data_IF_252887094683
#
_entry.id   IF_252887094683
#
_cell.length_a   1.000
_cell.length_b   1.000
_cell.length_c   1.000
_cell.angle_alpha   90.00
_cell.angle_beta   90.00
_cell.angle_gamma   90.00
#
_symmetry.space_group_name_H-M   'P 1'
#
loop_
_entity.id
_entity.type
_entity.pdbx_description
1 polymer ?
#
# COMPACT_ATOMS: atom_id res chain seq x y z
N UNK A 1 10.14 19.76 30.24
CA UNK A 1 9.58 18.97 30.80
C UNK A 1 8.00 19.09 30.34
N UNK A 2 7.69 18.33 29.97
CA UNK A 2 5.95 17.97 29.41
C UNK A 2 5.31 18.42 30.70
N UNK A 3 4.10 19.31 30.15
CA UNK A 3 3.12 19.25 30.78
C UNK A 3 1.83 18.24 31.04
N UNK A 4 1.59 18.19 32.02
CA UNK A 4 0.48 17.01 32.73
C UNK A 4 -1.41 16.76 31.30
N UNK A 5 -0.96 17.63 30.75
CA UNK A 5 -1.82 18.15 29.55
C UNK A 5 -1.04 16.93 27.96
N UNK A 6 -0.08 17.74 27.67
CA UNK A 6 0.45 17.51 26.51
C UNK A 6 0.53 15.45 26.80
N UNK A 7 1.30 15.37 28.04
CA UNK A 7 1.53 13.94 28.35
C UNK A 7 -0.18 12.83 27.95
N UNK A 8 -1.23 13.69 28.94
CA UNK A 8 -2.35 12.43 28.43
C UNK A 8 -2.81 12.92 27.12
N UNK A 9 -2.63 14.20 26.37
CA UNK A 9 -2.45 13.64 24.33
C UNK A 9 -1.60 13.24 23.84
N UNK A 10 -0.33 13.00 24.02
CA UNK A 10 0.38 12.01 23.76
C UNK A 10 -0.21 10.53 23.61
N UNK A 11 -1.02 10.04 25.28
CA UNK A 11 -1.31 8.56 25.33
C UNK A 11 -2.86 8.47 24.84
N UNK A 12 -3.20 9.45 24.41
CA UNK A 12 -5.15 9.63 23.44
C UNK A 12 -3.99 9.45 21.96
N UNK A 13 -3.24 9.84 21.73
CA UNK A 13 -2.27 10.24 20.48
C UNK A 13 -2.66 8.19 20.36
N UNK A 14 -1.66 7.42 21.00
CA UNK A 14 -1.11 6.40 21.06
C UNK A 14 -2.37 5.62 20.67
N UNK A 15 -3.38 5.65 22.07
CA UNK A 15 -4.56 4.58 21.58
C UNK A 15 -4.88 4.57 20.38
N UNK A 16 -5.35 5.84 19.92
CA UNK A 16 -5.95 5.79 18.43
C UNK A 16 -5.09 5.65 17.11
N UNK A 17 -3.65 5.30 17.50
CA UNK A 17 -3.05 5.09 16.73
C UNK A 17 -2.84 3.26 16.87
N UNK A 18 -3.09 2.90 17.48
CA UNK A 18 -3.50 1.62 17.77
C UNK A 18 -4.38 1.01 17.10
N UNK A 19 -5.76 2.00 17.51
CA UNK A 19 -6.60 1.12 16.30
C UNK A 19 -6.61 1.11 15.01
N UNK A 20 -5.65 2.51 14.86
CA UNK A 20 -5.53 2.59 13.29
C UNK A 20 -4.67 1.17 12.71
N UNK A 21 -3.46 1.14 13.44
CA UNK A 21 -2.62 -0.09 13.06
C UNK A 21 -4.04 -1.57 12.71
N UNK A 22 -4.69 -1.98 13.73
CA UNK A 22 -5.53 -2.84 13.52
C UNK A 22 -6.93 -2.64 12.68
N UNK A 23 -7.53 -1.42 12.43
CA UNK A 23 -8.36 -1.45 11.28
C UNK A 23 -8.10 -1.55 10.22
N UNK A 24 -6.60 -0.57 9.85
CA UNK A 24 -6.02 -0.97 8.60
C UNK A 24 -5.47 -2.19 8.25
N UNK A 25 -5.28 -2.72 9.01
CA UNK A 25 -4.63 -4.35 8.76
C UNK A 25 -6.04 -5.32 8.79
N UNK A 26 -6.96 -5.32 9.17
CA UNK A 26 -8.39 -5.81 9.15
C UNK A 26 -8.44 -5.54 7.38
N UNK A 27 -8.46 -4.03 7.15
CA UNK A 27 -8.91 -3.94 5.86
C UNK A 27 -8.18 -4.31 4.57
N UNK A 28 -6.89 -4.22 4.92
CA UNK A 28 -5.57 -5.58 4.11
C UNK A 28 -6.04 -6.61 3.76
N UNK A 29 -6.43 -7.40 5.02
CA UNK A 29 -7.02 -8.34 5.27
C UNK A 29 -8.33 -9.27 4.26
N UNK A 30 -9.43 -7.93 4.48
CA UNK A 30 -10.25 -7.94 3.85
C UNK A 30 -10.34 -8.22 2.00
N UNK A 31 -9.14 -7.32 1.64
CA UNK A 31 -9.17 -7.28 0.86
C UNK A 31 -7.83 -8.25 -0.19
N UNK A 32 -7.12 -8.50 0.70
CA UNK A 32 -6.08 -9.98 0.10
C UNK A 32 -7.21 -11.07 0.18
N UNK A 33 -8.59 -11.02 0.67
CA UNK A 33 -9.16 -12.30 0.93
C UNK A 33 -10.12 -12.17 -0.46
N UNK A 34 -9.83 -10.78 -1.02
CA UNK A 34 -10.84 -11.25 -2.60
C UNK A 34 -9.58 -11.73 -3.49
N UNK A 35 -8.37 -11.53 -3.47
CA UNK A 35 -7.43 -11.38 -4.59
C UNK A 35 -7.49 -13.31 -4.06
N UNK A 36 -7.59 -14.13 -5.80
CA UNK A 36 -6.86 -15.42 -5.47
C UNK A 36 -5.33 -16.02 -5.71
N UNK A 37 -4.72 -15.36 -6.67
CA UNK A 37 -3.43 -15.21 -6.76
C UNK A 37 -2.58 -15.08 -5.58
N UNK A 38 -1.73 -16.08 -5.42
CA UNK A 38 -1.22 -15.94 -4.12
C UNK A 38 -0.17 -14.89 -3.78
N UNK A 39 0.72 -14.60 -5.31
CA UNK A 39 1.48 -13.01 -5.57
C UNK A 39 1.04 -12.29 -5.58
N UNK A 40 0.11 -11.95 -5.81
CA UNK A 40 -0.61 -10.83 -5.72
C UNK A 40 -0.89 -10.23 -4.27
N UNK A 41 -0.86 -11.26 -3.06
CA UNK A 41 -1.08 -10.82 -1.63
C UNK A 41 -0.25 -10.78 -1.47
N UNK A 42 1.05 -11.55 -1.32
CA UNK A 42 2.56 -11.49 -0.84
C UNK A 42 2.15 -9.74 -0.95
N UNK A 43 2.53 -9.25 -2.75
CA UNK A 43 2.57 -7.95 -3.08
C UNK A 43 2.06 -7.11 -1.95
N UNK A 44 0.55 -7.19 -1.77
CA UNK A 44 -0.11 -6.17 -1.67
C UNK A 44 0.62 -6.19 0.17
N UNK A 45 0.63 -7.23 0.98
CA UNK A 45 1.11 -7.59 2.48
C UNK A 45 2.32 -6.24 2.18
N UNK A 46 3.49 -6.87 1.71
CA UNK A 46 4.84 -6.10 1.51
C UNK A 46 4.51 -4.84 0.94
N UNK A 47 3.83 -4.27 0.09
CA UNK A 47 3.89 -2.87 0.61
C UNK A 47 2.67 -2.18 1.51
N UNK A 48 1.73 -2.93 1.98
CA UNK A 48 1.45 -2.37 3.38
C UNK A 48 2.17 -2.12 4.19
N UNK A 49 3.15 -3.18 4.73
CA UNK A 49 4.24 -3.04 5.60
C UNK A 49 4.99 -2.00 5.64
N UNK A 50 5.81 -1.76 4.22
CA UNK A 50 6.58 -0.61 3.82
C UNK A 50 5.93 0.29 4.45
N UNK A 51 4.68 0.41 4.18
CA UNK A 51 4.19 1.93 3.84
C UNK A 51 3.65 2.15 5.34
N UNK A 52 3.31 0.78 6.26
CA UNK A 52 3.05 1.16 7.95
C UNK A 52 4.18 1.65 7.96
N UNK A 53 5.13 1.02 8.12
CA UNK A 53 6.64 1.30 8.33
C UNK A 53 7.33 2.85 8.55
N UNK A 54 6.60 3.32 7.65
CA UNK A 54 6.96 4.85 6.83
C UNK A 54 5.95 5.76 7.60
N UNK A 55 4.73 5.19 7.48
CA UNK A 55 3.82 5.94 8.89
C UNK A 55 3.84 6.04 10.36
N UNK A 56 4.42 4.84 10.81
CA UNK A 56 4.48 4.46 11.95
C UNK A 56 5.96 5.77 12.22
N UNK A 57 6.88 5.40 11.49
CA UNK A 57 8.52 6.35 11.46
C UNK A 57 7.63 7.63 11.78
N UNK A 58 7.12 8.19 11.17
CA UNK A 58 6.48 9.98 10.73
C UNK A 58 5.66 10.31 12.11
N UNK A 59 4.59 9.26 12.52
CA UNK A 59 3.82 9.36 13.73
C UNK A 59 5.00 9.62 14.84
N UNK A 60 5.93 8.71 15.00
CA UNK A 60 6.82 8.71 16.31
C UNK A 60 7.91 10.17 15.95
N UNK A 61 7.88 10.53 14.99
CA UNK A 61 8.87 11.55 14.92
C UNK A 61 8.05 12.96 15.23
N UNK A 62 6.62 12.86 14.95
CA UNK A 62 5.75 13.85 15.01
C UNK A 62 5.16 14.13 16.82
N UNK A 63 5.29 12.98 17.38
CA UNK A 63 4.72 12.59 18.75
C UNK A 63 5.78 13.14 19.68
N UNK A 64 7.40 12.51 19.28
CA UNK A 64 8.13 12.29 20.60
C UNK A 64 9.46 12.50 20.04
N UNK A 65 9.77 13.41 18.86
CA UNK A 65 10.75 13.60 18.14
C UNK A 65 11.75 12.75 17.87
N UNK A 66 11.03 11.55 17.59
CA UNK A 66 11.53 10.22 16.91
C UNK A 66 12.17 9.05 18.23
N UNK A 67 11.42 9.59 19.48
CA UNK A 67 12.04 8.76 20.71
C UNK A 67 10.32 7.76 20.82
N UNK A 68 10.66 6.80 20.53
CA UNK A 68 9.19 5.18 21.07
C UNK A 68 9.27 4.94 22.48
N UNK A 69 8.56 5.64 23.16
CA UNK A 69 9.02 4.90 24.88
C UNK A 69 8.41 3.91 24.83
N UNK A 70 9.12 2.83 26.19
CA UNK A 70 8.33 1.55 26.13
C UNK A 70 6.55 1.57 26.57
N UNK A 71 6.10 2.88 26.53
CA UNK A 71 4.59 2.92 26.83
C UNK A 71 4.29 2.63 25.67
N UNK A 72 4.36 3.04 24.67
CA UNK A 72 4.33 2.99 23.36
C UNK A 72 3.67 1.96 22.80
N UNK A 73 3.95 0.70 23.53
CA UNK A 73 3.31 -0.80 23.16
C UNK A 73 2.35 -0.79 23.97
N UNK A 74 2.27 -0.57 25.42
CA UNK A 74 1.06 -0.59 26.16
C UNK A 74 -0.11 0.05 25.78
N UNK A 75 0.09 1.61 25.30
CA UNK A 75 -1.02 2.43 24.59
C UNK A 75 -1.27 2.07 23.16
N UNK A 76 -0.57 1.21 22.61
CA UNK A 76 -0.80 0.72 21.39
C UNK A 76 -1.45 -0.85 21.54
N UNK A 77 -1.51 -1.15 22.54
CA UNK A 77 -1.86 -2.36 22.85
C UNK A 77 -3.83 -2.24 23.53
N UNK A 78 -3.41 -1.19 24.17
CA UNK A 78 -4.70 -0.97 24.76
C UNK A 78 -6.12 -0.31 23.28
N UNK A 79 -5.15 0.27 22.80
CA UNK A 79 -5.74 0.54 21.25
C UNK A 79 -6.38 -0.89 20.62
N UNK A 80 -5.76 -1.82 20.26
CA UNK A 80 -5.93 -2.87 19.88
C UNK A 80 -7.57 -3.35 20.53
N UNK A 81 -7.46 -3.53 22.25
CA UNK A 81 -8.57 -4.00 22.85
C UNK A 81 -9.85 -3.14 22.36
N UNK A 82 -9.60 -1.86 22.51
CA UNK A 82 -11.15 -1.28 22.23
C UNK A 82 -11.46 -1.43 21.13
N UNK A 83 -10.45 -1.76 19.86
CA UNK A 83 -10.72 -2.12 18.56
C UNK A 83 -11.42 -3.38 18.30
N UNK A 84 -10.95 -4.34 18.98
CA UNK A 84 -11.51 -5.70 19.33
C UNK A 84 -12.74 -5.69 19.59
N UNK A 85 -12.95 -5.27 20.75
CA UNK A 85 -14.31 -5.54 21.69
C UNK A 85 -15.71 -4.60 21.17
N UNK A 86 -15.22 -3.23 21.01
CA UNK A 86 -16.16 -2.04 20.44
C UNK A 86 -16.36 -2.44 18.70
N UNK A 87 -14.80 -1.90 18.44
CA UNK A 87 -15.53 -1.00 17.02
C UNK A 87 -15.20 -2.18 15.51
N UNK A 88 -14.61 -3.10 16.02
CA UNK A 88 -14.53 -4.02 15.04
C UNK A 88 -15.98 -4.80 13.87
N UNK A 89 -16.47 -4.53 14.76
CA UNK A 89 -18.25 -5.16 13.92
C UNK A 89 -18.77 -4.09 13.51
N UNK A 90 -18.41 -2.96 13.64
CA UNK A 90 -19.08 -1.67 13.53
C UNK A 90 -18.33 -1.56 12.15
N UNK A 91 -16.97 -1.47 12.14
CA UNK A 91 -15.85 -0.63 10.72
C UNK A 91 -15.94 -1.94 9.92
N UNK A 92 -16.25 -3.29 10.19
CA UNK A 92 -16.74 -4.20 9.04
C UNK A 92 -18.00 -3.92 8.35
N UNK A 93 -19.51 -3.76 8.82
CA UNK A 93 -20.36 -3.29 8.57
C UNK A 93 -20.05 -1.78 7.54
N UNK A 94 -19.20 -0.89 7.76
CA UNK A 94 -18.85 0.34 7.33
C UNK A 94 -18.30 0.08 6.08
N UNK A 95 -17.09 -1.02 6.26
CA UNK A 95 -16.12 -1.09 4.99
C UNK A 95 -17.41 -1.70 4.01
N UNK A 96 -17.66 -3.02 4.24
CA UNK A 96 -19.01 -3.44 3.31
C UNK A 96 -19.44 -2.52 2.49
N UNK A 97 -20.22 -1.04 3.25
CA UNK A 97 -21.22 -0.60 2.74
C UNK A 97 -20.26 0.41 1.78
N UNK A 98 -18.74 0.94 1.98
CA UNK A 98 -18.39 1.88 1.32
C UNK A 98 -17.60 0.71 0.24
N UNK A 99 -17.41 -0.74 0.58
CA UNK A 99 -16.93 -1.40 -0.90
C UNK A 99 -18.33 -1.39 -2.38
N UNK A 100 -19.81 -1.24 -1.41
CA UNK A 100 -20.23 -1.21 -2.24
C UNK A 100 -21.07 -0.08 -3.09
N UNK A 101 -20.50 1.13 -2.23
CA UNK A 101 -20.63 1.92 -3.73
C UNK A 101 -19.51 2.51 -3.90
N UNK A 102 -18.15 2.22 -4.18
CA UNK A 102 -17.26 2.19 -4.97
C UNK A 102 -17.27 1.71 -5.98
N UNK A 103 -17.96 0.36 -5.81
CA UNK A 103 -18.56 -0.63 -6.85
C UNK A 103 -18.97 0.19 -7.84
N UNK A 104 -20.34 0.90 -6.98
CA UNK A 104 -21.16 1.44 -8.01
C UNK A 104 -20.30 2.97 -9.12
N UNK A 105 -20.01 3.39 -8.18
CA UNK A 105 -18.68 4.41 -8.68
C UNK A 105 -17.97 3.92 -9.71
N UNK A 106 -17.06 3.06 -9.80
CA UNK A 106 -16.37 1.78 -10.75
C UNK A 106 -17.38 2.06 -12.03
N UNK A 107 -18.96 1.29 -11.62
CA UNK A 107 -19.22 0.64 -12.95
C UNK A 107 -19.87 2.57 -13.51
N UNK A 108 -20.12 3.63 -12.93
CA UNK A 108 -20.13 4.60 -13.31
C UNK A 108 -19.36 4.93 -14.12
N UNK A 109 -17.90 5.01 -13.81
CA UNK A 109 -16.83 5.63 -14.53
C UNK A 109 -16.50 4.81 -15.50
N UNK A 110 -16.34 3.56 -15.75
CA UNK A 110 -16.67 2.26 -16.78
C UNK A 110 -17.24 2.75 -17.92
N UNK A 111 -19.12 2.87 -17.39
CA UNK A 111 -20.10 3.54 -18.07
C UNK A 111 -19.59 5.08 -18.77
N UNK A 112 -18.95 5.46 -18.54
CA UNK A 112 -18.20 7.47 -18.98
C UNK A 112 -17.17 7.04 -19.61
N UNK A 113 -16.55 6.15 -19.77
CA UNK A 113 -15.36 6.02 -20.46
C UNK A 113 -15.85 4.93 -21.29
N UNK A 114 -16.25 4.05 -21.67
CA UNK A 114 -16.69 3.47 -22.85
C UNK A 114 -16.65 4.56 -24.10
N UNK A 115 -17.65 5.10 -23.90
CA UNK A 115 -17.81 5.98 -25.30
C UNK A 115 -16.52 6.86 -25.64
N UNK A 116 -16.16 7.28 -24.58
CA UNK A 116 -14.89 8.11 -25.30
C UNK A 116 -13.28 7.22 -25.70
N UNK A 117 -13.51 5.61 -25.19
CA UNK A 117 -12.48 5.10 -25.87
C UNK A 117 -12.87 4.13 -26.86
N UNK A 118 -14.41 4.22 -27.18
CA UNK A 118 -14.98 3.60 -28.36
C UNK A 118 -14.66 4.71 -29.60
N UNK A 119 -14.07 6.21 -29.25
CA UNK A 119 -13.81 6.87 -30.22
C UNK A 119 -11.98 6.52 -31.12
N UNK A 120 -12.69 6.32 -32.80
CA UNK A 120 -11.43 5.84 -33.14
C UNK A 120 -9.78 6.56 -32.83
N UNK A 121 -10.26 7.82 -32.59
CA UNK A 121 -8.83 8.46 -32.31
C UNK A 121 -7.58 7.72 -31.30
N UNK A 122 -8.65 7.67 -30.39
CA UNK A 122 -7.68 7.14 -28.80
C UNK A 122 -7.44 5.81 -29.36
N UNK A 123 -8.10 4.88 -29.38
CA UNK A 123 -7.69 3.63 -29.98
C UNK A 123 -6.03 3.28 -30.68
N UNK A 124 -6.00 3.98 -31.76
CA UNK A 124 -4.70 4.56 -32.41
C UNK A 124 -3.71 5.06 -31.56
N UNK A 125 -3.86 5.91 -30.98
CA UNK A 125 -3.19 6.52 -29.98
C UNK A 125 -2.34 5.55 -29.13
N UNK A 126 -3.38 4.83 -28.21
CA UNK A 126 -2.91 3.86 -27.51
C UNK A 126 -2.45 2.82 -28.57
N UNK A 127 -2.83 2.20 -29.69
CA UNK A 127 -1.89 1.15 -30.30
C UNK A 127 -0.68 1.74 -30.77
N UNK A 128 -0.99 2.43 -31.08
CA UNK A 128 0.73 3.60 -31.33
C UNK A 128 1.57 3.64 -29.95
N UNK A 129 1.20 3.99 -29.13
CA UNK A 129 1.93 4.05 -27.23
C UNK A 129 2.29 2.71 -27.22
N UNK A 130 1.39 1.68 -27.51
CA UNK A 130 1.74 0.21 -26.76
C UNK A 130 2.67 -0.53 -27.66
N UNK A 131 2.55 -0.02 -28.72
CA UNK A 131 3.79 -0.78 -30.11
C UNK A 131 5.19 0.37 -29.59
N UNK A 132 5.16 1.12 -29.12
CA UNK A 132 6.47 2.03 -28.91
C UNK A 132 7.08 1.27 -27.46
N UNK A 133 6.37 0.78 -26.42
CA UNK A 133 6.28 0.22 -24.92
C UNK A 133 7.60 -1.30 -25.40
N UNK A 134 6.11 -1.92 -26.55
CA UNK A 134 7.13 -3.10 -26.72
C UNK A 134 8.27 -3.00 -27.20
N UNK A 135 8.35 -2.07 -28.16
CA UNK A 135 9.91 -2.01 -28.83
C UNK A 135 11.02 -1.82 -28.17
N UNK A 136 10.63 -0.87 -26.70
CA UNK A 136 11.61 -0.75 -25.85
C UNK A 136 12.07 -1.47 -25.29
N UNK A 137 11.13 -2.40 -24.63
CA UNK A 137 11.51 -3.84 -23.66
C UNK A 137 11.98 -5.14 -24.27
N UNK A 138 11.04 -5.06 -25.70
CA UNK A 138 12.28 -6.01 -26.92
C UNK A 138 13.62 -5.53 -27.09
N UNK A 139 14.07 -4.07 -26.72
CA UNK A 139 15.49 -3.40 -27.15
C UNK A 139 15.90 -4.23 -25.74
N UNK A 140 15.73 -3.65 -25.02
CA UNK A 140 16.50 -3.76 -23.60
C UNK A 140 16.58 -5.42 -22.87
N UNK A 141 16.18 -6.60 -23.48
CA UNK A 141 16.02 -7.60 -23.18
C UNK A 141 16.25 -8.10 -24.43
N UNK A 142 17.50 -7.66 -25.63
CA UNK A 142 18.26 -8.28 -26.79
C UNK A 142 19.68 -7.50 -26.54
N UNK A 143 19.65 -6.18 -25.31
CA UNK A 143 21.29 -5.87 -25.33
C UNK A 143 21.20 -5.70 -24.16
N UNK A 144 21.56 -6.84 -23.19
CA UNK A 144 21.93 -7.50 -21.62
C UNK A 144 22.11 -8.84 -22.06
N UNK A 145 22.72 -9.86 -22.35
CA UNK A 145 24.23 -9.93 -21.96
C UNK A 145 25.23 -10.11 -23.78
N UNK A 146 26.12 -9.50 -23.68
CA UNK A 146 27.05 -9.67 -24.75
C UNK A 146 28.25 -9.41 -24.15
N UNK A 147 28.42 -8.40 -23.37
CA UNK A 147 29.45 -8.23 -22.57
C UNK A 147 30.08 -8.44 -21.21
N UNK A 148 29.40 -9.37 -20.79
CA UNK A 148 30.13 -9.90 -19.49
C UNK A 148 30.80 -11.03 -20.05
N UNK A 149 30.59 -12.00 -21.13
CA UNK A 149 31.85 -13.26 -21.34
C UNK A 149 32.81 -12.52 -22.43
N UNK A 150 32.89 -11.55 -22.64
CA UNK A 150 34.48 -11.39 -23.42
C UNK A 150 35.25 -11.17 -22.68
N UNK A 151 34.99 -10.12 -21.20
CA UNK A 151 36.01 -9.84 -20.28
C UNK A 151 36.77 -10.76 -19.58
N UNK A 152 35.98 -12.08 -19.11
CA UNK A 152 36.46 -13.09 -18.33
C UNK A 152 37.55 -13.92 -19.38
N UNK A 153 37.35 -14.44 -20.70
CA UNK A 153 38.41 -14.41 -21.82
C UNK A 153 39.44 -13.81 -21.43
N UNK A 154 39.76 -12.79 -21.44
CA UNK A 154 41.23 -12.00 -21.97
C UNK A 154 41.85 -11.63 -20.47
N UNK A 155 40.97 -11.90 -19.13
CA UNK A 155 41.71 -11.89 -18.12
C UNK A 155 42.53 -13.24 -17.63
N UNK A 156 41.92 -14.27 -18.42
CA UNK A 156 42.62 -16.06 -17.73
C UNK A 156 43.44 -16.62 -19.28
N UNK A 157 44.04 -15.45 -19.88
CA UNK A 157 45.03 -15.81 -21.14
C UNK A 157 46.34 -14.90 -20.83
N UNK A 158 46.71 -14.20 -19.85
CA UNK A 158 47.48 -13.12 -19.13
C UNK A 158 48.57 -13.58 -18.18
#
# INVERSE_FOLDING_TARGET
MYTIQEELYILLYLVAFGIYLFSTLDIVTIICKKFKKKAIKIIIQVIFWLLQIYISFIFSYQLMSGYVPIYFIAFVYSGYFIYEKLLKKYFRKVINSIFLVLKRIIKLIIKLIKPLIYSKKLTTFLNKFLKREKRIIKKQLFTKPLNEENEEEENNLS
#
